data_IF_807669428275
#
_entry.id   IF_807669428275
#
_cell.length_a   1.000
_cell.length_b   1.000
_cell.length_c   1.000
_cell.angle_alpha   90.00
_cell.angle_beta   90.00
_cell.angle_gamma   90.00
#
_symmetry.space_group_name_H-M   'P 1'
#
loop_
_entity.id
_entity.type
_entity.pdbx_description
1 polymer ?
#
# COMPACT_ATOMS: atom_id res chain seq x y z
N UNK A 1 7.38 18.24 4.47
CA UNK A 1 6.20 17.72 3.69
C UNK A 1 6.61 18.23 2.00
N UNK A 2 6.77 19.23 1.55
CA UNK A 2 6.92 20.06 0.32
C UNK A 2 7.66 19.23 -0.62
N UNK A 3 9.16 18.55 0.08
CA UNK A 3 10.36 17.50 -0.41
C UNK A 3 9.41 16.68 -1.28
N UNK A 4 8.43 15.81 -0.44
CA UNK A 4 8.19 14.48 -0.83
C UNK A 4 6.89 14.59 -1.88
N UNK A 5 6.28 15.40 -1.56
CA UNK A 5 4.89 16.18 -2.50
C UNK A 5 4.61 15.35 -3.88
N UNK A 6 5.99 15.34 -4.78
CA UNK A 6 5.67 15.19 -6.33
C UNK A 6 6.26 13.33 -6.28
N UNK A 7 7.50 13.08 -5.51
CA UNK A 7 7.06 11.62 -5.27
C UNK A 7 6.22 10.66 -4.38
N UNK A 8 5.76 11.47 -3.65
CA UNK A 8 3.94 11.00 -3.06
C UNK A 8 3.16 10.80 -4.35
N UNK A 9 2.80 11.76 -4.65
CA UNK A 9 1.89 11.90 -6.27
C UNK A 9 2.35 10.88 -7.09
N UNK A 10 3.52 10.69 -7.35
CA UNK A 10 4.33 9.57 -8.75
C UNK A 10 4.22 8.26 -7.98
N UNK A 11 4.27 8.00 -6.88
CA UNK A 11 3.90 6.34 -6.07
C UNK A 11 2.77 6.06 -6.17
N UNK A 12 1.68 7.08 -5.78
CA UNK A 12 -0.07 6.99 -5.65
C UNK A 12 -0.64 6.44 -7.20
N UNK A 13 0.20 7.07 -8.04
CA UNK A 13 -0.24 7.17 -9.83
C UNK A 13 0.72 5.56 -10.29
N UNK A 14 1.68 5.47 -9.42
CA UNK A 14 2.59 3.93 -9.81
C UNK A 14 1.58 2.54 -9.41
N UNK A 15 1.36 3.05 -8.00
CA UNK A 15 0.09 2.06 -7.52
C UNK A 15 -0.84 1.52 -7.68
N UNK A 16 -1.73 2.48 -8.29
CA UNK A 16 -3.46 2.51 -8.88
C UNK A 16 -3.02 1.75 -10.33
N UNK A 17 -1.99 1.87 -10.87
CA UNK A 17 -1.70 0.95 -11.86
C UNK A 17 -2.17 -0.76 -11.82
N UNK A 18 -1.90 -0.56 -10.93
CA UNK A 18 -2.08 -2.52 -10.42
C UNK A 18 -3.81 -2.54 -10.16
N UNK A 19 -4.08 -3.17 -11.26
CA UNK A 19 -5.48 -4.08 -11.10
C UNK A 19 -5.38 -4.78 -9.63
N UNK A 20 -5.47 -4.54 -8.58
CA UNK A 20 -5.27 -5.46 -6.91
C UNK A 20 -6.91 -6.27 -6.60
N UNK A 21 -7.94 -5.62 -7.46
CA UNK A 21 -9.15 -6.74 -7.16
C UNK A 21 -9.26 -7.99 -7.45
N UNK A 22 -9.55 -8.77 -6.29
CA UNK A 22 -9.52 -10.38 -5.76
C UNK A 22 -9.68 -11.00 -7.09
N UNK A 23 -8.75 -11.45 -7.34
CA UNK A 23 -8.55 -12.64 -8.99
C UNK A 23 -8.82 -14.74 -8.30
N UNK A 24 -8.60 -14.78 -9.62
CA UNK A 24 -8.27 -16.99 -9.14
C UNK A 24 -7.18 -16.88 -8.16
N UNK A 25 -6.77 -17.63 -7.26
CA UNK A 25 -6.19 -17.63 -6.58
C UNK A 25 -4.88 -18.53 -7.53
N UNK A 26 -3.49 -18.25 -7.41
CA UNK A 26 -2.42 -19.03 -8.16
C UNK A 26 -1.55 -19.15 -7.34
N UNK A 27 -0.47 -19.90 -7.31
CA UNK A 27 0.49 -20.63 -6.07
C UNK A 27 1.56 -19.89 -5.90
N UNK A 28 1.45 -19.21 -4.48
CA UNK A 28 1.80 -18.03 -3.60
C UNK A 28 1.02 -16.60 -4.04
N UNK A 29 0.08 -16.89 -4.80
CA UNK A 29 -0.67 -15.70 -5.07
C UNK A 29 -2.12 -15.88 -4.47
N UNK A 30 -2.58 -15.67 -3.04
CA UNK A 30 -3.67 -16.07 -2.59
C UNK A 30 -4.95 -15.62 -3.51
N UNK A 31 -5.01 -14.08 -3.58
CA UNK A 31 -5.74 -13.17 -3.87
C UNK A 31 -5.69 -12.93 -5.36
N UNK A 32 -5.19 -13.24 -6.22
CA UNK A 32 -4.46 -13.58 -7.72
C UNK A 32 -3.12 -12.49 -7.57
N UNK A 33 -3.05 -12.47 -9.23
CA UNK A 33 -1.43 -12.27 -9.70
C UNK A 33 -1.37 -10.37 -9.24
N UNK A 34 -2.14 -9.40 -9.26
CA UNK A 34 -2.41 -7.86 -9.24
C UNK A 34 -2.31 -7.54 -7.94
N UNK A 35 -3.00 -8.53 -7.10
CA UNK A 35 -3.33 -8.04 -5.85
C UNK A 35 -1.36 -8.64 -5.28
N UNK A 36 -0.60 -9.32 -5.56
CA UNK A 36 0.72 -10.03 -5.05
C UNK A 36 1.45 -8.89 -5.99
N UNK A 37 1.45 -8.35 -7.15
CA UNK A 37 2.45 -7.42 -8.31
C UNK A 37 2.20 -6.17 -7.03
N UNK A 38 0.49 -5.36 -6.17
CA UNK A 38 0.93 -4.32 -5.68
C UNK A 38 1.53 -4.56 -4.72
N UNK A 39 1.67 -5.69 -3.93
CA UNK A 39 2.03 -5.84 -2.64
C UNK A 39 3.68 -5.65 -2.91
N UNK A 40 3.82 -6.37 -3.55
CA UNK A 40 5.18 -6.32 -4.14
C UNK A 40 6.02 -5.26 -4.03
N UNK A 41 5.33 -4.06 -5.53
CA UNK A 41 6.04 -2.75 -5.55
C UNK A 41 5.55 -1.81 -4.27
N UNK A 42 5.03 -1.83 -3.45
CA UNK A 42 4.23 -1.16 -2.53
C UNK A 42 5.76 -1.71 -0.97
N UNK A 43 6.48 -2.81 -1.05
CA UNK A 43 7.19 -3.41 -0.03
C UNK A 43 8.50 -2.89 -0.64
N UNK A 44 8.70 -3.17 -2.05
CA UNK A 44 9.93 -2.65 -2.78
C UNK A 44 10.60 -1.55 -2.54
N UNK A 45 9.21 -0.07 -2.89
CA UNK A 45 9.08 0.93 -2.45
C UNK A 45 9.74 1.79 -0.89
N UNK A 46 9.28 1.10 0.06
CA UNK A 46 9.60 0.80 1.03
C UNK A 46 11.12 0.18 1.77
N UNK A 47 11.42 -0.18 0.84
CA UNK A 47 12.82 -1.21 1.45
C UNK A 47 13.85 -0.16 0.36
N UNK A 48 13.07 0.54 -0.68
CA UNK A 48 14.25 1.73 -1.10
C UNK A 48 14.29 2.69 -0.21
N UNK A 49 13.61 3.53 0.24
CA UNK A 49 13.53 4.00 1.28
C UNK A 49 14.23 4.08 2.99
N UNK A 50 14.75 2.56 2.78
CA UNK A 50 15.93 1.93 3.74
C UNK A 50 14.87 1.42 4.89
N UNK A 51 14.15 1.28 4.90
CA UNK A 51 12.69 0.46 5.80
C UNK A 51 13.05 -0.81 5.95
N UNK A 52 12.75 -1.76 6.97
CA UNK A 52 13.06 -3.07 7.14
C UNK A 52 11.34 -3.67 6.64
N UNK A 53 11.46 -4.60 5.71
CA UNK A 53 10.28 -5.10 5.26
C UNK A 53 9.62 -6.34 5.10
N UNK A 54 8.32 -6.56 5.57
CA UNK A 54 8.57 -8.29 5.53
C UNK A 54 7.19 -8.77 4.32
N UNK A 55 7.02 -9.73 4.18
CA UNK A 55 6.04 -10.44 3.15
C UNK A 55 5.29 -11.34 3.69
N UNK A 56 4.32 -11.48 3.99
CA UNK A 56 3.30 -12.72 4.76
C UNK A 56 2.72 -13.45 3.61
N UNK A 57 3.70 -13.96 2.72
CA UNK A 57 2.80 -15.07 1.68
C UNK A 57 1.94 -14.78 1.02
N UNK A 58 2.20 -13.26 0.44
CA UNK A 58 1.48 -12.37 -0.74
C UNK A 58 -0.07 -12.11 0.14
N UNK A 59 -0.17 -12.42 1.74
CA UNK A 59 -1.75 -12.03 2.32
C UNK A 59 -1.70 -10.49 2.94
N UNK A 60 -0.62 -10.27 3.48
CA UNK A 60 0.04 -9.28 3.64
C UNK A 60 1.25 -8.80 3.62
N UNK A 61 1.73 -7.03 3.36
CA UNK A 61 3.12 -6.94 4.15
C UNK A 61 3.16 -6.40 4.76
N UNK A 62 4.43 -5.75 5.84
CA UNK A 62 4.81 -5.09 7.00
C UNK A 62 5.94 -4.18 6.57
N UNK A 63 5.79 -2.82 6.89
CA UNK A 63 7.31 -2.24 6.93
C UNK A 63 7.34 -1.49 8.79
N UNK A 64 8.27 -2.02 8.93
CA UNK A 64 8.97 -1.29 10.83
C UNK A 64 9.26 -0.03 10.32
N UNK A 65 9.30 0.95 11.48
CA UNK A 65 10.47 2.04 11.76
C UNK A 65 10.48 1.68 13.27
N UNK A 66 11.34 1.90 13.92
CA UNK A 66 11.96 2.30 15.32
C UNK A 66 12.22 0.79 16.43
N UNK A 67 11.57 1.25 17.60
CA UNK A 67 12.27 0.03 18.31
C UNK A 67 11.09 -0.06 19.30
N UNK A 68 11.10 -1.07 20.15
CA UNK A 68 9.90 -0.71 21.30
C UNK A 68 8.76 -1.19 21.50
N UNK A 69 8.19 -1.14 22.15
CA UNK A 69 6.46 -1.25 22.11
C UNK A 69 5.55 -1.43 20.95
N UNK A 70 4.97 -2.59 19.93
CA UNK A 70 4.22 -1.55 19.11
C UNK A 70 2.96 -0.61 18.79
N UNK A 71 3.40 0.19 17.60
CA UNK A 71 1.96 0.55 17.14
C UNK A 71 1.59 0.43 15.73
N UNK A 72 0.77 0.11 15.71
CA UNK A 72 0.10 -0.63 14.25
C UNK A 72 -0.58 0.64 13.83
N UNK A 73 -0.14 0.63 12.09
CA UNK A 73 -1.29 1.44 11.28
C UNK A 73 -1.56 0.47 10.31
N UNK A 74 -3.19 0.22 10.16
CA UNK A 74 -3.00 -0.73 8.94
C UNK A 74 -4.06 -0.06 7.79
N UNK A 75 -3.69 -0.82 6.90
CA UNK A 75 -4.55 0.02 5.44
C UNK A 75 -4.07 -1.16 4.48
N UNK A 76 -4.90 -1.35 3.64
CA UNK A 76 -4.98 -2.40 2.50
C UNK A 76 -4.29 -1.69 0.80
N UNK A 77 -4.23 -2.57 0.16
CA UNK A 77 -3.71 -2.72 -1.31
C UNK A 77 -4.99 -3.10 -2.30
N UNK A 78 -5.80 -4.44 -1.47
CA UNK A 78 -6.69 -4.73 -2.61
C UNK A 78 -7.59 -3.48 -2.49
N UNK A 79 -7.95 -4.07 -3.72
CA UNK A 79 -9.63 -3.02 -4.14
C UNK A 79 -10.82 -3.92 -4.76
N UNK A 80 -11.65 -2.80 -4.71
CA UNK A 80 -12.92 -3.77 -5.16
C UNK A 80 -13.22 -3.38 -6.81
N UNK A 81 -13.80 -4.46 -7.59
CA UNK A 81 -13.53 -4.61 -9.03
C UNK A 81 -14.16 -2.93 -8.96
N UNK A 82 -13.34 -2.33 -10.87
CA UNK A 82 -13.34 -1.05 -11.07
C UNK A 82 -15.02 -0.67 -11.41
N UNK A 83 -15.43 -1.85 -11.94
CA UNK A 83 -16.82 -1.46 -12.81
C UNK A 83 -16.95 -0.82 -13.67
N UNK A 84 -17.77 0.17 -14.21
CA UNK A 84 -18.25 0.91 -15.38
C UNK A 84 -18.45 2.26 -15.03
N UNK A 85 -18.28 3.24 -15.81
CA UNK A 85 -18.82 4.66 -15.65
C UNK A 85 -17.41 5.50 -15.38
N UNK A 86 -16.27 5.27 -15.69
CA UNK A 86 -15.21 5.67 -15.28
C UNK A 86 -15.24 6.66 -16.54
N UNK A 87 -14.82 8.35 -16.29
CA UNK A 87 -14.35 9.05 -17.25
C UNK A 87 -13.26 9.42 -17.35
N UNK A 88 -12.28 8.51 -16.38
CA UNK A 88 -10.26 8.06 -16.79
C UNK A 88 -10.29 6.71 -16.43
N UNK A 89 -9.17 5.96 -16.93
CA UNK A 89 -9.27 4.52 -17.17
C UNK A 89 -8.97 4.51 -15.66
N UNK A 90 -9.73 3.30 -14.90
CA UNK A 90 -9.78 3.14 -13.71
C UNK A 90 -8.14 2.92 -13.02
N UNK A 91 -7.10 2.17 -13.33
CA UNK A 91 -6.16 1.82 -13.55
C UNK A 91 -5.03 2.70 -14.28
N UNK A 92 -5.30 3.62 -14.86
CA UNK A 92 -4.41 4.92 -15.22
C UNK A 92 -3.29 5.80 -14.33
N UNK A 93 -4.51 6.32 -13.24
CA UNK A 93 -3.76 7.28 -12.27
C UNK A 93 -3.19 8.62 -13.15
N UNK A 94 -4.25 8.96 -13.95
CA UNK A 94 -4.47 10.07 -14.57
C UNK A 94 -4.34 11.34 -13.91
N UNK A 95 -3.38 12.51 -13.99
CA UNK A 95 -3.80 13.52 -13.31
C UNK A 95 -5.01 14.45 -14.49
N UNK A 96 -5.68 15.50 -13.67
CA UNK A 96 -6.65 16.09 -14.45
C UNK A 96 -7.09 17.12 -12.99
N UNK A 97 -7.39 18.60 -13.34
CA UNK A 97 -7.59 19.36 -12.69
C UNK A 97 -6.96 19.03 -10.97
N UNK A 98 -5.90 19.02 -10.89
CA UNK A 98 -5.28 18.59 -9.36
C UNK A 98 -5.54 17.81 -8.82
N UNK A 99 -6.43 16.45 -9.55
CA UNK A 99 -7.05 15.23 -8.84
C UNK A 99 -6.45 14.15 -9.55
N UNK A 100 -5.91 13.13 -8.55
CA UNK A 100 -5.65 11.81 -9.31
C UNK A 100 -6.98 11.19 -9.31
N UNK A 101 -7.02 10.74 -10.96
CA UNK A 101 -7.67 9.46 -11.22
C UNK A 101 -7.59 8.58 -11.18
N UNK A 102 -8.48 7.12 -10.05
CA UNK A 102 -8.01 5.73 -10.45
C UNK A 102 -8.58 5.18 -9.25
N UNK A 103 -9.07 3.35 -9.15
CA UNK A 103 -9.60 2.54 -8.28
C UNK A 103 -7.99 2.70 -7.18
N UNK A 104 -8.61 2.58 -6.07
CA UNK A 104 -7.48 3.20 -4.87
C UNK A 104 -7.50 4.32 -4.58
N UNK A 105 -7.42 5.36 -5.23
CA UNK A 105 -6.65 6.83 -4.61
C UNK A 105 -7.03 7.05 -3.58
N UNK A 106 -8.30 7.05 -3.01
CA UNK A 106 -8.54 7.13 -1.90
C UNK A 106 -8.95 6.18 -0.86
N UNK A 107 -9.16 4.75 -1.25
CA UNK A 107 -9.32 3.54 -0.59
C UNK A 107 -8.70 2.52 -1.39
N UNK A 108 -7.91 1.97 -0.95
CA UNK A 108 -6.77 2.66 0.25
C UNK A 108 -5.60 2.74 0.26
N UNK A 109 -5.00 2.43 -1.50
CA UNK A 109 -3.49 2.69 -1.85
C UNK A 109 -3.08 4.08 -1.69
N UNK A 110 -3.75 4.99 -1.40
CA UNK A 110 -3.28 6.37 -1.57
C UNK A 110 -3.00 6.71 -0.22
N UNK A 111 -3.76 6.54 0.73
CA UNK A 111 -3.26 6.61 2.02
C UNK A 111 -2.18 5.68 2.55
N UNK A 112 -2.01 4.30 1.76
CA UNK A 112 -1.21 3.55 2.48
C UNK A 112 0.22 4.36 1.92
N UNK A 113 0.28 4.92 0.69
CA UNK A 113 1.52 5.53 0.42
C UNK A 113 1.53 7.06 1.26
N UNK A 114 0.77 7.60 1.36
CA UNK A 114 0.99 9.08 2.21
C UNK A 114 1.33 8.64 3.58
N UNK A 115 1.02 7.02 4.28
CA UNK A 115 1.71 6.90 5.84
C UNK A 115 2.88 6.19 5.31
N UNK A 116 3.28 5.65 4.29
CA UNK A 116 4.71 5.29 4.02
C UNK A 116 5.86 6.43 3.88
N UNK A 117 5.41 7.58 3.76
CA UNK A 117 6.03 9.29 2.71
C UNK A 117 5.68 9.91 4.17
N UNK A 118 4.88 10.11 5.41
CA UNK A 118 5.14 10.37 6.40
C UNK A 118 6.35 9.62 7.01
N UNK A 119 6.54 8.02 7.21
CA UNK A 119 7.07 7.62 7.65
C UNK A 119 8.77 8.00 7.35
N UNK A 120 8.86 8.11 6.06
CA UNK A 120 10.02 8.46 5.56
C UNK A 120 10.61 9.86 5.77
N UNK A 121 9.56 10.61 5.64
CA UNK A 121 9.58 12.48 6.42
C UNK A 121 10.09 12.36 7.67
N UNK A 122 9.48 11.51 8.31
CA UNK A 122 10.04 11.26 10.00
C UNK A 122 11.54 10.77 9.80
N UNK A 123 11.84 9.67 9.54
CA UNK A 123 13.01 9.05 9.20
C UNK A 123 14.12 9.79 9.00
N UNK A 124 14.15 10.79 7.47
CA UNK A 124 15.03 11.77 7.39
C UNK A 124 15.18 12.87 8.16
N UNK A 125 14.55 13.30 8.81
CA UNK A 125 14.52 14.54 9.88
C UNK A 125 15.20 14.04 11.17
N UNK A 126 15.34 12.51 10.94
CA UNK A 126 16.22 12.07 12.36
C UNK A 126 15.50 11.85 13.70
N UNK A 127 14.03 11.71 13.13
CA UNK A 127 13.43 11.13 14.45
C UNK A 127 13.30 9.48 14.84
N UNK A 128 13.33 9.73 16.27
CA UNK A 128 13.37 8.48 16.65
C UNK A 128 12.40 8.15 17.56
N UNK A 129 11.41 7.39 16.94
CA UNK A 129 10.00 6.90 17.66
C UNK A 129 10.33 6.10 18.92
N UNK A 130 9.14 6.33 19.73
CA UNK A 130 9.24 5.61 21.04
C UNK A 130 8.91 4.59 21.05
N UNK A 131 8.31 4.00 19.85
CA UNK A 131 7.25 2.75 19.98
C UNK A 131 7.77 2.61 18.39
N UNK A 132 7.81 1.41 18.33
CA UNK A 132 8.28 0.59 17.11
C UNK A 132 6.81 0.81 16.50
N UNK A 133 6.35 1.43 15.18
CA UNK A 133 5.62 1.74 14.26
C UNK A 133 5.77 0.69 13.02
N UNK A 134 4.78 0.24 12.91
CA UNK A 134 3.99 -1.28 12.03
C UNK A 134 3.29 -0.95 10.69
N UNK A 135 3.63 -0.31 10.24
CA UNK A 135 3.02 -0.07 9.16
C UNK A 135 2.57 -1.65 8.51
N UNK A 136 1.00 -1.88 8.20
CA UNK A 136 0.82 -3.35 7.78
C UNK A 136 -0.33 -3.19 6.64
N UNK A 137 -0.30 -3.74 5.37
CA UNK A 137 -1.13 -3.44 4.68
C UNK A 137 -1.83 -4.88 4.02
N UNK A 138 -2.65 -5.14 4.04
CA UNK A 138 -3.49 -6.40 3.67
C UNK A 138 -3.76 -6.03 2.29
N UNK A 139 -4.20 -7.53 1.92
CA UNK A 139 -4.45 -8.09 0.33
C UNK A 139 -5.65 -8.39 0.09
N UNK A 140 -6.53 -8.36 1.11
CA UNK A 140 -8.06 -8.99 1.20
C UNK A 140 -8.75 -8.21 2.00
N UNK A 141 -8.26 -7.14 2.41
CA UNK A 141 -9.91 -6.35 2.91
C UNK A 141 -10.84 -6.01 2.47
N UNK A 142 -11.41 -5.93 1.49
CA UNK A 142 -12.78 -5.70 0.57
C UNK A 142 -13.31 -7.22 0.62
N UNK A 143 -13.11 -8.07 0.72
CA UNK A 143 -13.30 -9.69 0.45
C UNK A 143 -13.27 -10.75 2.07
N UNK A 144 -13.13 -9.89 2.63
CA UNK A 144 -13.65 -10.50 3.98
C UNK A 144 -12.11 -11.34 5.04
N UNK A 145 -11.46 -10.12 4.97
CA UNK A 145 -9.91 -10.20 5.59
C UNK A 145 -9.51 -11.59 6.16
N UNK A 146 -9.13 -12.41 5.51
CA UNK A 146 -8.69 -13.49 5.40
C UNK A 146 -6.94 -13.42 5.24
N UNK A 147 -6.30 -11.68 4.71
CA UNK A 147 -4.83 -11.60 4.80
C UNK A 147 -4.77 -11.23 6.27
N UNK A 148 -5.48 -10.79 7.02
CA UNK A 148 -5.40 -10.16 8.34
C UNK A 148 -5.22 -11.57 9.50
N UNK A 149 -5.87 -12.45 8.95
CA UNK A 149 -6.34 -13.80 9.43
C UNK A 149 -5.33 -14.48 9.87
N UNK A 150 -4.49 -14.22 8.06
CA UNK A 150 -3.17 -15.25 8.16
C UNK A 150 -1.62 -14.00 9.11
N UNK A 151 -1.99 -13.06 8.70
CA UNK A 151 -1.29 -12.54 9.40
C UNK A 151 -0.67 -12.50 10.85
N UNK A 152 -1.77 -12.66 11.58
CA UNK A 152 -2.15 -13.08 13.07
C UNK A 152 -1.53 -14.41 13.93
N UNK A 153 -1.17 -15.37 12.90
CA UNK A 153 -1.22 -16.62 13.09
C UNK A 153 0.30 -16.51 13.27
#
# INVERSE_FOLDING_TARGET
>A
MQKYFDDTVRSIREIVRFDSSQSSPQKGMPFGKGAADCLAYFLDLADKMGFETYNYDNYAGEVLFGEGEDFAVLCHLDVVPAGSGWTHPPFGGEIADGKIYGRGTTDDKGPAVICLYCLKALKDEGFSPKKRIRLIVGCNEENGWACIDHYRK
#
